data_IF_971332700640
#
_entry.id   IF_971332700640
#
_cell.length_a   1.000
_cell.length_b   1.000
_cell.length_c   1.000
_cell.angle_alpha   90.00
_cell.angle_beta   90.00
_cell.angle_gamma   90.00
#
_symmetry.space_group_name_H-M   'P 1'
#
loop_
_entity.id
_entity.type
_entity.pdbx_description
1 polymer ?
#
# COMPACT_ATOMS: atom_id res chain seq x y z
N UNK A 1 -12.14 -12.30 3.08
CA UNK A 1 -11.97 -13.63 3.09
C UNK A 1 -13.01 -14.24 3.37
N UNK A 2 -13.46 -15.57 2.75
CA UNK A 2 -14.45 -16.38 2.70
C UNK A 2 -13.96 -18.03 3.38
N UNK A 3 -14.43 -18.57 4.71
CA UNK A 3 -13.95 -20.01 5.11
C UNK A 3 -14.86 -20.62 4.68
N UNK A 4 -14.62 -21.37 3.92
CA UNK A 4 -15.57 -22.27 3.11
C UNK A 4 -15.63 -23.97 3.67
N UNK A 5 -14.34 -24.11 4.66
CA UNK A 5 -14.70 -25.72 5.17
C UNK A 5 -15.07 -25.15 6.58
N UNK A 6 -16.13 -26.51 6.90
CA UNK A 6 -16.58 -26.76 8.30
C UNK A 6 -15.91 -27.47 8.88
N UNK A 7 -14.56 -28.05 8.76
CA UNK A 7 -13.97 -28.69 9.38
C UNK A 7 -13.23 -27.96 10.22
N UNK A 8 -12.55 -27.91 11.35
CA UNK A 8 -11.49 -27.10 12.19
C UNK A 8 -10.05 -27.16 11.29
N UNK A 9 -9.66 -28.17 10.73
CA UNK A 9 -8.46 -28.37 10.35
C UNK A 9 -8.44 -27.40 8.89
N UNK A 10 -9.64 -27.75 8.14
CA UNK A 10 -9.70 -26.97 6.88
C UNK A 10 -9.61 -25.50 6.68
N UNK A 11 -10.31 -24.97 8.15
CA UNK A 11 -10.62 -23.61 8.48
C UNK A 11 -9.02 -23.12 8.70
N UNK A 12 -8.48 -23.86 9.31
CA UNK A 12 -7.04 -23.68 9.77
C UNK A 12 -5.48 -23.34 8.61
N UNK A 13 -6.18 -24.48 7.69
CA UNK A 13 -5.45 -24.98 6.13
C UNK A 13 -5.79 -23.25 5.37
N UNK A 14 -7.15 -23.10 5.39
CA UNK A 14 -7.64 -21.66 4.76
C UNK A 14 -6.50 -20.65 5.15
N UNK A 15 -6.90 -20.16 6.99
CA UNK A 15 -6.20 -19.31 7.28
C UNK A 15 -4.88 -19.49 6.78
N UNK A 16 -3.83 -20.33 6.70
CA UNK A 16 -2.56 -20.50 6.09
C UNK A 16 -2.65 -20.11 4.83
N UNK A 17 -3.45 -20.67 4.06
CA UNK A 17 -3.20 -20.17 2.47
C UNK A 17 -3.16 -18.52 2.21
N UNK A 18 -4.26 -17.75 3.02
CA UNK A 18 -4.39 -17.12 2.88
C UNK A 18 -3.11 -16.05 3.29
N UNK A 19 -2.41 -16.51 4.55
CA UNK A 19 -1.45 -15.68 5.10
C UNK A 19 -0.27 -15.65 4.07
N UNK A 20 -0.02 -16.89 3.29
CA UNK A 20 1.28 -17.42 2.27
C UNK A 20 0.78 -16.36 1.37
N UNK A 21 -0.48 -16.43 0.76
CA UNK A 21 -0.43 -15.46 -0.49
C UNK A 21 -0.46 -14.43 -0.25
N UNK A 22 -0.62 -13.49 1.19
CA UNK A 22 -0.39 -12.64 1.56
C UNK A 22 0.89 -11.81 1.46
N UNK A 23 1.82 -12.91 1.98
CA UNK A 23 3.38 -12.77 2.35
C UNK A 23 4.30 -12.64 0.81
N UNK A 24 3.78 -13.86 0.17
CA UNK A 24 4.12 -14.25 -1.41
C UNK A 24 4.12 -12.66 -2.12
N UNK A 25 2.90 -12.40 -2.18
CA UNK A 25 2.56 -10.67 -2.78
C UNK A 25 3.58 -9.87 -1.78
N UNK A 26 3.32 -9.55 -0.64
CA UNK A 26 4.50 -8.39 -0.24
C UNK A 26 6.33 -9.17 -0.87
N UNK A 27 6.06 -9.83 -0.75
CA UNK A 27 7.68 -10.13 -1.13
C UNK A 27 7.84 -9.98 -2.15
N UNK A 28 7.07 -10.28 -3.40
CA UNK A 28 6.99 -10.07 -4.76
C UNK A 28 6.92 -8.55 -5.09
N UNK A 29 6.27 -7.74 -4.54
CA UNK A 29 6.20 -6.23 -4.80
C UNK A 29 7.16 -5.72 -3.87
N UNK A 30 8.12 -5.83 -3.03
CA UNK A 30 9.09 -5.57 -2.58
C UNK A 30 10.13 -5.46 -3.34
N UNK A 31 10.48 -7.06 -4.15
CA UNK A 31 11.67 -7.50 -5.20
C UNK A 31 11.55 -6.95 -6.41
N UNK A 32 10.54 -6.63 -6.87
CA UNK A 32 9.79 -5.81 -8.04
C UNK A 32 10.63 -4.18 -7.74
N UNK A 33 10.22 -3.97 -6.49
CA UNK A 33 10.42 -2.78 -6.03
C UNK A 33 12.12 -1.96 -5.90
N UNK A 34 12.59 -3.29 -5.86
CA UNK A 34 13.80 -3.24 -5.20
C UNK A 34 15.24 -3.15 -6.39
N UNK A 35 14.83 -3.77 -7.67
CA UNK A 35 16.10 -3.16 -8.50
C UNK A 35 16.20 -2.46 -9.70
N UNK A 36 14.55 -1.43 -9.59
CA UNK A 36 14.46 -0.28 -10.21
C UNK A 36 15.08 0.96 -9.38
N UNK A 37 15.25 0.53 -7.73
CA UNK A 37 15.10 1.41 -6.90
C UNK A 37 13.53 2.26 -6.38
N UNK A 38 12.45 1.81 -6.93
CA UNK A 38 11.01 2.30 -7.09
C UNK A 38 10.43 2.22 -5.07
N UNK A 39 9.39 3.12 -5.07
CA UNK A 39 9.48 3.13 -3.69
C UNK A 39 8.11 1.87 -4.13
N UNK A 40 8.22 0.75 -3.15
CA UNK A 40 7.15 -0.28 -2.80
C UNK A 40 5.61 -0.20 -2.88
N UNK A 41 5.63 0.94 -2.42
CA UNK A 41 3.77 1.76 -2.10
C UNK A 41 3.41 2.07 -3.87
N UNK A 42 4.32 2.58 -4.57
CA UNK A 42 3.86 2.63 -6.17
C UNK A 42 3.14 1.28 -6.55
N UNK A 43 3.71 0.47 -6.06
CA UNK A 43 3.52 -1.39 -7.02
C UNK A 43 1.36 -1.35 -6.53
N UNK A 44 0.83 -1.71 -7.55
CA UNK A 44 -0.82 -1.84 -6.64
C UNK A 44 -1.09 -3.52 -6.27
N UNK A 45 -1.46 -3.02 -5.23
CA UNK A 45 -2.37 -3.91 -4.36
C UNK A 45 -2.82 -5.37 -4.96
N UNK A 46 -4.07 -4.71 -6.35
CA UNK A 46 -4.46 -5.07 -6.45
C UNK A 46 -4.10 -5.75 -7.82
N UNK A 47 -3.48 -4.85 -8.35
CA UNK A 47 -2.60 -5.43 -9.67
C UNK A 47 -1.90 -6.56 -9.86
N UNK A 48 -1.21 -6.42 -8.82
CA UNK A 48 0.00 -7.91 -8.22
C UNK A 48 -0.42 -9.13 -8.00
N UNK A 49 -2.40 -9.12 -7.27
CA UNK A 49 -2.14 -10.42 -7.21
C UNK A 49 -3.46 -10.20 -8.94
N UNK A 50 -4.15 -9.86 -9.59
CA UNK A 50 -4.38 -10.13 -10.75
C UNK A 50 -3.16 -10.28 -11.80
N UNK A 51 -2.23 -9.73 -12.20
CA UNK A 51 -0.90 -10.05 -12.52
C UNK A 51 -0.61 -11.80 -12.09
N UNK A 52 -0.26 -12.11 -10.95
CA UNK A 52 -0.28 -13.58 -10.60
C UNK A 52 -1.61 -14.22 -10.95
N UNK A 53 -2.39 -14.06 -10.68
CA UNK A 53 -3.41 -14.99 -10.85
C UNK A 53 -3.63 -15.24 -12.48
N UNK A 54 -3.74 -14.04 -13.16
CA UNK A 54 -3.00 -14.85 -14.83
C UNK A 54 -2.01 -15.72 -15.08
N UNK A 55 -0.97 -15.37 -14.79
CA UNK A 55 0.48 -16.35 -14.53
C UNK A 55 -0.28 -17.92 -14.51
N UNK A 56 -0.83 -18.14 -13.35
CA UNK A 56 -1.06 -19.22 -12.82
C UNK A 56 -2.40 -19.93 -13.60
N UNK A 57 -3.50 -18.97 -14.22
CA UNK A 57 -4.38 -19.54 -15.03
C UNK A 57 -3.38 -19.89 -16.65
N UNK A 58 -2.01 -19.30 -17.09
CA UNK A 58 -1.85 -19.14 -18.42
C UNK A 58 -1.30 -21.10 -18.17
N UNK A 59 -0.12 -21.10 -16.98
CA UNK A 59 0.42 -22.35 -16.97
C UNK A 59 -0.07 -23.10 -15.74
N UNK A 60 -1.12 -23.73 -16.19
CA UNK A 60 -1.53 -24.73 -15.00
C UNK A 60 -1.14 -25.95 -15.23
N UNK A 61 -0.06 -26.42 -14.48
CA UNK A 61 0.34 -27.49 -13.79
C UNK A 61 1.40 -27.86 -12.93
N UNK A 62 2.30 -28.78 -12.94
CA UNK A 62 3.32 -28.80 -11.88
C UNK A 62 4.30 -27.89 -12.61
N UNK A 63 4.87 -27.03 -11.76
CA UNK A 63 5.54 -25.74 -12.25
C UNK A 63 7.42 -26.69 -11.87
N UNK A 64 7.84 -26.37 -13.01
CA UNK A 64 9.17 -27.06 -13.01
C UNK A 64 9.86 -25.25 -12.38
N UNK A 65 10.96 -25.42 -11.31
CA UNK A 65 12.05 -24.39 -11.30
C UNK A 65 12.04 -23.30 -11.91
N UNK A 66 12.51 -23.73 -13.21
CA UNK A 66 13.13 -23.09 -14.15
C UNK A 66 11.68 -22.21 -14.70
N UNK A 67 10.58 -22.67 -15.18
CA UNK A 67 9.30 -21.97 -15.33
C UNK A 67 9.00 -21.28 -14.17
N UNK A 68 9.06 -21.28 -13.14
CA UNK A 68 9.11 -20.80 -12.03
C UNK A 68 9.68 -19.29 -12.10
N UNK A 69 10.70 -19.53 -12.43
CA UNK A 69 11.49 -18.11 -12.58
C UNK A 69 11.16 -17.54 -13.64
N UNK A 70 11.11 -18.09 -14.73
CA UNK A 70 11.04 -17.54 -15.83
C UNK A 70 9.72 -16.64 -15.88
N UNK A 71 8.65 -17.24 -14.74
CA UNK A 71 7.09 -16.99 -14.51
C UNK A 71 7.54 -15.45 -13.69
N UNK A 72 8.21 -15.59 -12.87
CA UNK A 72 8.52 -14.35 -12.03
C UNK A 72 9.12 -13.23 -12.53
N UNK A 73 9.80 -13.90 -13.79
CA UNK A 73 10.62 -12.63 -14.39
C UNK A 73 9.38 -11.66 -15.02
N UNK A 74 8.39 -12.63 -16.14
CA UNK A 74 7.92 -11.79 -16.52
C UNK A 74 6.69 -10.97 -16.06
N UNK A 75 6.26 -11.59 -14.67
CA UNK A 75 5.45 -10.94 -13.70
C UNK A 75 5.91 -9.74 -13.39
N UNK A 76 7.47 -9.75 -12.63
CA UNK A 76 7.90 -8.43 -12.42
C UNK A 76 8.01 -7.48 -13.76
N UNK A 77 8.13 -7.34 -14.52
CA UNK A 77 8.28 -6.91 -15.85
C UNK A 77 6.77 -5.98 -16.67
N UNK A 78 5.70 -7.26 -16.32
CA UNK A 78 4.33 -6.38 -16.48
C UNK A 78 4.22 -5.69 -15.42
N UNK A 79 4.30 -5.56 -13.94
CA UNK A 79 4.11 -4.48 -12.95
C UNK A 79 5.25 -3.66 -13.03
N UNK A 80 6.40 -3.31 -13.75
CA UNK A 80 7.17 -2.32 -14.03
C UNK A 80 6.51 -1.33 -15.16
N UNK A 81 5.77 -2.50 -16.27
CA UNK A 81 4.73 -1.90 -16.97
C UNK A 81 3.67 -1.34 -16.59
N UNK A 82 3.02 -1.68 -15.52
CA UNK A 82 1.81 -0.76 -15.06
C UNK A 82 1.49 0.06 -14.31
N UNK A 83 2.67 0.33 -13.99
CA UNK A 83 2.91 1.64 -12.66
C UNK A 83 1.77 2.50 -12.77
N UNK A 84 1.48 2.69 -11.90
CA UNK A 84 0.56 4.26 -11.82
C UNK A 84 0.98 4.88 -11.98
N UNK A 85 0.66 6.50 -12.54
CA UNK A 85 0.94 7.44 -12.11
C UNK A 85 1.48 8.08 -11.11
N UNK A 86 2.74 9.14 -10.96
CA UNK A 86 2.86 9.72 -9.80
C UNK A 86 1.72 10.13 -9.09
N UNK A 87 1.60 9.85 -7.40
CA UNK A 87 0.65 10.12 -6.68
C UNK A 87 1.11 11.92 -6.78
N UNK A 88 -0.86 12.41 -6.62
CA UNK A 88 -0.80 13.73 -7.03
C UNK A 88 -0.68 14.13 -5.40
N UNK A 89 0.22 15.06 -5.43
CA UNK A 89 0.09 16.02 -3.71
C UNK A 89 -1.68 16.12 -3.78
N UNK A 90 -2.12 15.95 -2.45
CA UNK A 90 -3.33 16.44 -1.70
C UNK A 90 -3.29 17.04 -0.70
N UNK A 91 -3.88 18.19 -0.20
CA UNK A 91 -3.95 19.06 0.39
C UNK A 91 -5.72 19.16 0.81
N UNK A 92 -6.51 18.78 2.01
CA UNK A 92 -8.09 19.38 2.02
C UNK A 92 -8.02 19.71 3.00
N UNK A 93 -8.73 21.08 3.65
CA UNK A 93 -9.26 21.82 4.41
C UNK A 93 -9.58 20.98 5.86
N UNK A 94 -9.31 20.94 7.24
CA UNK A 94 -9.97 19.87 8.54
C UNK A 94 -11.04 20.53 8.48
N UNK A 95 -12.14 20.42 7.47
CA UNK A 95 -13.25 20.90 7.75
C UNK A 95 -14.79 19.70 7.97
N UNK A 96 -15.80 20.34 8.15
CA UNK A 96 -16.94 19.51 8.49
C UNK A 96 -18.38 20.37 7.93
N UNK A 97 -18.84 18.97 7.35
CA UNK A 97 -20.25 19.37 6.23
C UNK A 97 -20.89 19.85 7.13
N UNK A 98 -21.18 18.88 8.41
CA UNK A 98 -21.96 19.44 9.54
C UNK A 98 -21.23 20.31 10.82
N UNK A 99 -22.44 21.25 11.11
CA UNK A 99 -21.36 21.73 12.46
C UNK A 99 -21.99 21.21 13.62
N UNK A 100 -21.13 20.90 14.36
CA UNK A 100 -20.91 19.97 15.92
C UNK A 100 -20.17 19.61 16.60
N UNK A 101 -18.69 19.56 15.84
CA UNK A 101 -17.54 19.39 16.25
C UNK A 101 -16.80 20.70 16.60
N UNK A 102 -15.14 20.34 16.92
CA UNK A 102 -14.07 21.18 17.26
C UNK A 102 -13.66 21.96 15.42
N UNK A 103 -14.23 21.26 14.81
CA UNK A 103 -13.62 21.69 13.09
C UNK A 103 -14.95 22.57 12.67
N UNK A 104 -13.97 23.26 11.43
CA UNK A 104 -14.52 24.16 11.38
C UNK A 104 -15.70 24.04 10.36
N UNK A 105 -16.92 24.30 9.53
CA UNK A 105 -17.94 24.36 8.65
C UNK A 105 -17.11 24.65 7.39
N UNK A 106 -17.37 23.49 6.34
CA UNK A 106 -17.10 23.79 5.29
C UNK A 106 -17.61 24.61 4.35
N UNK A 107 -16.78 26.15 3.86
CA UNK A 107 -17.62 26.81 3.23
C UNK A 107 -17.43 26.80 1.25
N UNK A 108 -17.73 27.63 0.78
CA UNK A 108 -17.13 27.53 -0.69
C UNK A 108 -15.87 27.87 -0.87
N UNK A 109 -14.94 28.60 -0.17
CA UNK A 109 -13.82 29.03 -0.57
C UNK A 109 -12.48 28.14 -0.07
N UNK A 110 -13.06 26.75 0.82
CA UNK A 110 -12.41 25.22 0.67
C UNK A 110 -12.42 24.63 -0.50
N UNK A 111 -13.56 24.57 -1.60
CA UNK A 111 -13.34 23.32 -3.21
C UNK A 111 -12.19 23.88 -3.70
N UNK A 112 -11.38 25.54 -3.62
CA UNK A 112 -10.32 25.64 -4.39
C UNK A 112 -8.99 26.05 -3.07
N UNK A 113 -8.86 24.63 -2.24
CA UNK A 113 -7.79 24.76 -1.45
C UNK A 113 -6.53 24.54 -2.29
N UNK A 114 -5.67 25.17 -1.43
CA UNK A 114 -4.54 24.65 -2.49
C UNK A 114 -3.83 23.95 -1.96
N UNK A 115 -3.05 23.33 -3.36
CA UNK A 115 -2.11 21.95 -3.68
C UNK A 115 -0.51 22.34 -2.66
N UNK A 116 -0.20 21.28 -2.33
CA UNK A 116 1.20 21.18 -1.68
C UNK A 116 2.12 21.14 -2.95
N UNK A 117 2.97 21.92 -3.50
CA UNK A 117 4.19 22.33 -4.70
C UNK A 117 5.52 20.76 -4.01
N UNK A 118 5.49 20.99 -2.65
CA UNK A 118 6.67 20.09 -1.79
C UNK A 118 5.84 18.76 -1.33
N UNK A 119 6.68 17.61 -1.57
CA UNK A 119 6.28 16.17 -0.89
C UNK A 119 6.47 16.31 -0.12
N UNK A 120 5.61 15.60 1.56
CA UNK A 120 5.84 15.83 2.66
C UNK A 120 7.19 15.36 3.74
N UNK A 121 8.09 14.99 2.87
CA UNK A 121 9.53 14.44 3.48
C UNK A 121 10.24 15.75 3.52
N UNK A 122 10.46 16.96 2.27
CA UNK A 122 10.56 18.38 2.32
C UNK A 122 9.83 19.30 3.06
N UNK A 123 8.57 19.02 3.22
CA UNK A 123 7.87 20.18 4.16
C UNK A 123 7.75 19.84 5.79
N UNK A 124 7.69 18.38 6.33
CA UNK A 124 7.73 18.20 7.24
C UNK A 124 9.17 17.35 8.07
N UNK A 125 9.18 18.82 9.13
CA UNK A 125 10.67 18.50 10.13
C UNK A 125 10.37 17.79 11.26
N UNK A 126 10.18 16.91 11.64
CA UNK A 126 9.92 16.00 13.22
C UNK A 126 10.89 16.42 13.72
N UNK A 127 10.74 17.90 15.05
CA UNK A 127 11.67 18.02 16.41
C UNK A 127 11.34 16.75 17.23
N UNK A 128 12.03 16.80 18.10
CA UNK A 128 12.45 16.24 19.07
C UNK A 128 11.84 16.52 20.19
N UNK A 129 11.66 15.31 20.99
CA UNK A 129 10.61 16.22 22.15
C UNK A 129 11.48 17.35 22.97
N UNK A 130 10.83 18.42 23.26
CA UNK A 130 11.70 19.42 24.07
C UNK A 130 11.17 19.37 25.70
N UNK A 131 12.37 18.88 26.51
CA UNK A 131 11.99 19.17 27.80
C UNK A 131 11.47 20.16 28.31
N UNK A 132 10.42 20.66 28.60
CA UNK A 132 9.69 21.37 29.29
C UNK A 132 10.21 21.34 30.48
N UNK A 133 11.38 22.13 30.67
CA UNK A 133 11.97 22.52 32.35
C UNK A 133 11.24 23.08 33.05
N UNK A 134 10.13 22.49 33.76
CA UNK A 134 9.40 23.26 35.05
C UNK A 134 10.55 24.05 36.06
N UNK A 135 10.86 25.08 35.58
CA UNK A 135 11.31 26.31 36.50
C UNK A 135 10.69 26.49 37.79
N UNK A 136 10.76 26.51 38.63
CA UNK A 136 10.24 27.03 40.60
C UNK A 136 9.26 26.75 40.98
N UNK A 137 9.08 25.92 42.26
CA UNK A 137 8.83 26.56 43.31
C UNK A 137 9.23 27.32 44.32
N UNK A 138 8.94 28.24 44.99
CA UNK A 138 9.52 29.13 45.34
C UNK A 138 10.29 28.24 46.99
#
# INVERSE_FOLDING_TARGET
MVLASKTPDGVHQQIWAHLLVHRARRILICRTAAAPAIDPDRLSFTETLRAARRSVTTSPGVVSPEQLVTTLIRLRDDLLDRLPPPWRLRAQPRVVKRKMSNYQLKRAGHHTWPQPTRPPTEAVTIRPPSRVNQRHCL
#
